data_IF_074020147183
#
_entry.id   IF_074020147183
#
_cell.length_a   1.000
_cell.length_b   1.000
_cell.length_c   1.000
_cell.angle_alpha   90.00
_cell.angle_beta   90.00
_cell.angle_gamma   90.00
#
_symmetry.space_group_name_H-M   'P 1'
#
loop_
_entity.id
_entity.type
_entity.pdbx_description
1 polymer ?
#
# COMPACT_ATOMS: atom_id res chain seq x y z
N UNK A 1 2.98 6.66 -36.92
CA UNK A 1 2.96 6.19 -35.33
C UNK A 1 2.73 7.33 -34.69
N UNK A 2 1.57 6.97 -33.60
CA UNK A 2 1.24 8.47 -32.62
C UNK A 2 2.24 8.51 -31.66
N UNK A 3 2.16 9.95 -31.58
CA UNK A 3 3.29 10.11 -30.47
C UNK A 3 2.50 9.81 -29.17
N UNK A 4 0.96 10.18 -28.85
CA UNK A 4 0.83 9.78 -27.52
C UNK A 4 0.55 8.34 -27.31
N UNK A 5 0.73 7.36 -28.16
CA UNK A 5 1.16 5.73 -27.80
C UNK A 5 2.37 5.40 -27.47
N UNK A 6 3.49 6.41 -27.64
CA UNK A 6 4.70 6.28 -27.88
C UNK A 6 5.25 6.52 -26.27
N UNK A 7 4.47 7.95 -25.96
CA UNK A 7 4.71 8.09 -25.12
C UNK A 7 4.14 7.60 -23.53
N UNK A 8 2.98 6.57 -23.37
CA UNK A 8 2.12 6.12 -22.64
C UNK A 8 3.14 4.93 -22.42
N UNK A 9 3.85 4.28 -23.79
CA UNK A 9 5.03 3.24 -23.31
C UNK A 9 5.93 3.20 -22.94
N UNK A 10 7.01 4.56 -23.34
CA UNK A 10 8.02 4.37 -23.30
C UNK A 10 8.30 5.68 -21.70
N UNK A 11 7.23 6.73 -21.27
CA UNK A 11 7.82 7.26 -19.91
C UNK A 11 7.52 5.99 -18.62
N UNK A 12 6.77 4.89 -18.65
CA UNK A 12 7.01 4.39 -17.81
C UNK A 12 8.30 3.76 -17.61
N UNK A 13 8.94 3.34 -18.88
CA UNK A 13 10.27 2.62 -19.07
C UNK A 13 11.74 4.26 -18.08
N UNK A 14 11.08 5.08 -18.98
CA UNK A 14 11.95 6.46 -18.13
C UNK A 14 11.91 6.34 -17.24
N UNK A 15 10.96 6.30 -16.51
CA UNK A 15 10.64 7.06 -14.85
C UNK A 15 11.36 5.24 -14.14
N UNK A 16 10.87 4.18 -14.70
CA UNK A 16 11.34 3.27 -14.21
C UNK A 16 12.73 2.64 -13.99
N UNK A 17 13.47 2.58 -14.76
CA UNK A 17 15.00 3.49 -15.11
C UNK A 17 15.51 4.10 -13.91
N UNK A 18 15.40 5.50 -14.21
CA UNK A 18 15.58 6.83 -13.51
C UNK A 18 15.46 6.59 -12.06
N UNK A 19 14.23 6.08 -11.74
CA UNK A 19 13.90 5.81 -10.50
C UNK A 19 14.51 4.36 -9.61
N UNK A 20 14.94 3.39 -10.50
CA UNK A 20 15.76 2.53 -10.29
C UNK A 20 17.04 2.93 -9.83
N UNK A 21 17.96 3.56 -11.04
CA UNK A 21 19.56 4.16 -10.83
C UNK A 21 19.31 5.14 -9.53
N UNK A 22 18.41 5.81 -9.07
CA UNK A 22 18.07 7.06 -7.79
C UNK A 22 18.24 6.18 -6.72
N UNK A 23 17.63 4.97 -6.84
CA UNK A 23 16.98 4.13 -5.70
C UNK A 23 18.69 2.98 -5.34
N UNK A 24 19.34 2.85 -6.57
CA UNK A 24 20.91 2.25 -6.23
C UNK A 24 21.78 3.21 -5.55
N UNK A 25 21.78 4.64 -5.68
CA UNK A 25 22.36 5.64 -5.28
C UNK A 25 22.43 5.63 -3.47
N UNK A 26 20.98 5.96 -3.44
CA UNK A 26 20.49 5.97 -2.05
C UNK A 26 21.08 4.59 -1.54
N UNK A 27 20.59 3.36 -2.23
CA UNK A 27 21.86 2.27 -1.19
C UNK A 27 22.81 1.73 -1.11
N UNK A 28 23.42 2.84 -1.59
CA UNK A 28 24.64 2.85 -1.65
C UNK A 28 25.35 3.76 -0.72
N UNK A 29 24.53 5.04 -0.65
CA UNK A 29 25.17 6.13 0.70
C UNK A 29 24.28 5.45 2.10
N UNK A 30 23.20 5.19 2.14
CA UNK A 30 22.40 4.38 3.60
C UNK A 30 22.23 2.65 4.02
N UNK A 31 22.19 2.00 3.07
CA UNK A 31 22.33 1.23 2.69
C UNK A 31 21.10 0.35 2.64
N UNK A 32 20.92 -1.23 2.17
CA UNK A 32 19.41 -1.59 2.10
C UNK A 32 18.87 -2.04 2.98
N UNK A 33 17.66 -1.61 2.95
CA UNK A 33 16.63 -1.83 4.41
C UNK A 33 16.77 -0.87 5.15
N UNK A 34 17.02 0.91 5.09
CA UNK A 34 17.13 1.44 6.09
C UNK A 34 15.97 1.63 6.69
N UNK A 35 15.00 1.54 6.16
CA UNK A 35 13.42 1.88 6.71
C UNK A 35 12.91 0.88 7.29
N UNK A 36 13.44 -0.82 6.90
CA UNK A 36 13.29 -1.76 7.33
C UNK A 36 14.05 -2.43 8.83
N UNK A 37 15.14 -1.50 8.57
CA UNK A 37 16.10 -1.46 9.91
C UNK A 37 15.57 -1.36 11.47
N UNK A 38 14.55 -0.10 11.20
CA UNK A 38 13.81 0.27 12.47
C UNK A 38 12.89 -1.00 13.00
N UNK A 39 12.39 -1.73 11.89
CA UNK A 39 11.40 -2.80 12.35
C UNK A 39 12.03 -3.64 12.73
N UNK A 40 13.18 -4.42 12.55
CA UNK A 40 13.76 -5.63 12.89
C UNK A 40 14.66 -4.93 14.51
N UNK A 41 15.07 -3.70 14.29
CA UNK A 41 15.45 -3.32 15.82
C UNK A 41 13.92 -2.92 16.63
N UNK A 42 12.43 -3.24 16.61
CA UNK A 42 11.97 -2.97 17.51
C UNK A 42 11.50 -4.48 18.34
N UNK A 43 12.35 -5.31 17.88
CA UNK A 43 12.19 -6.48 19.06
C UNK A 43 13.77 -6.35 20.27
N UNK A 44 14.26 -5.69 19.53
CA UNK A 44 15.73 -5.54 20.73
C UNK A 44 16.22 -4.59 21.78
N UNK A 45 15.45 -3.48 21.24
CA UNK A 45 15.35 -2.35 22.06
C UNK A 45 14.44 -1.40 21.97
N UNK A 46 14.62 -0.17 22.91
CA UNK A 46 13.26 0.76 23.40
C UNK A 46 12.95 1.60 22.08
N UNK A 47 11.35 1.61 22.20
CA UNK A 47 10.59 2.35 21.08
C UNK A 47 10.36 3.80 21.64
N UNK A 48 10.33 3.89 20.06
CA UNK A 48 10.52 5.59 20.16
C UNK A 48 10.86 6.77 20.61
N UNK A 49 12.11 6.71 20.77
CA UNK A 49 13.37 7.34 21.14
C UNK A 49 14.08 8.25 20.44
N UNK A 50 13.19 8.22 19.23
CA UNK A 50 14.33 8.50 17.80
C UNK A 50 12.87 9.22 16.74
N UNK A 51 13.02 10.82 16.80
CA UNK A 51 12.51 11.86 16.46
C UNK A 51 11.97 11.06 14.61
N UNK A 52 10.73 11.51 13.94
CA UNK A 52 10.67 10.84 12.78
C UNK A 52 11.34 11.40 12.19
N UNK A 53 11.77 11.18 11.04
CA UNK A 53 12.83 11.02 9.63
C UNK A 53 14.39 11.23 10.04
N UNK A 54 14.98 10.68 11.10
CA UNK A 54 15.35 10.03 11.74
C UNK A 54 16.23 8.62 11.25
N UNK A 55 17.28 8.31 10.66
CA UNK A 55 17.69 6.50 11.26
C UNK A 55 16.79 6.24 12.19
N UNK A 56 16.17 4.97 12.12
CA UNK A 56 16.40 3.65 12.94
C UNK A 56 14.87 4.14 13.50
N UNK A 57 14.21 5.07 13.64
CA UNK A 57 12.86 5.84 13.86
C UNK A 57 11.82 4.62 13.98
N UNK A 58 11.76 4.13 14.87
CA UNK A 58 10.16 3.65 14.97
C UNK A 58 8.82 4.05 14.95
N UNK A 59 8.26 4.41 14.42
CA UNK A 59 6.78 5.19 13.99
C UNK A 59 5.29 4.56 14.15
N UNK A 60 5.36 3.00 14.64
CA UNK A 60 4.11 2.25 14.54
C UNK A 60 3.57 2.38 15.65
N UNK A 61 2.29 1.89 15.72
CA UNK A 61 1.53 0.92 16.76
C UNK A 61 2.72 -0.19 17.59
N UNK A 62 1.93 -0.89 18.96
CA UNK A 62 3.00 -2.19 19.20
C UNK A 62 2.03 -3.19 18.59
N UNK A 63 0.99 -3.07 18.14
CA UNK A 63 0.18 -4.32 17.19
C UNK A 63 0.98 -4.15 15.95
N UNK A 64 1.90 -3.63 15.29
CA UNK A 64 2.73 -3.50 14.38
C UNK A 64 4.02 -4.42 14.92
N UNK A 65 4.77 -3.70 16.48
CA UNK A 65 5.89 -4.32 16.85
C UNK A 65 5.70 -6.42 17.39
N UNK A 66 4.02 -6.20 17.80
CA UNK A 66 4.09 -7.24 17.91
C UNK A 66 3.54 -8.53 16.87
N UNK A 67 2.95 -7.97 15.44
CA UNK A 67 3.12 -8.55 14.64
C UNK A 67 4.25 -9.13 13.55
N UNK A 68 5.58 -8.10 13.78
CA UNK A 68 6.58 -8.15 13.01
C UNK A 68 7.38 -8.97 13.90
N UNK A 69 7.29 -9.15 15.33
CA UNK A 69 8.10 -10.01 16.19
C UNK A 69 8.81 -10.94 16.24
N UNK A 70 7.90 -12.52 15.47
CA UNK A 70 8.34 -13.67 14.73
C UNK A 70 9.55 -13.88 13.68
N UNK A 71 9.48 -12.30 12.89
CA UNK A 71 10.23 -12.30 11.75
C UNK A 71 11.31 -11.25 11.87
N UNK A 72 11.07 -10.16 13.26
CA UNK A 72 12.30 -9.67 14.04
C UNK A 72 13.27 -10.80 14.59
N UNK A 73 12.85 -11.60 14.87
CA UNK A 73 13.79 -12.49 15.62
C UNK A 73 14.75 -13.12 14.68
N UNK A 74 15.07 -13.27 13.67
CA UNK A 74 15.78 -13.34 12.17
C UNK A 74 17.15 -12.88 12.67
N UNK A 75 18.14 -12.92 12.15
CA UNK A 75 19.53 -12.33 11.71
C UNK A 75 18.82 -11.07 10.90
N UNK A 76 19.44 -10.13 10.62
CA UNK A 76 19.14 -8.70 9.98
C UNK A 76 19.26 -9.03 8.43
N UNK A 77 20.38 -9.68 7.62
CA UNK A 77 20.63 -10.04 6.26
C UNK A 77 18.59 -10.75 5.47
N UNK A 78 18.52 -12.07 7.23
CA UNK A 78 17.56 -12.89 6.55
C UNK A 78 16.29 -11.90 6.36
N UNK A 79 16.02 -11.71 7.84
CA UNK A 79 14.83 -10.15 7.91
C UNK A 79 14.74 -9.76 6.28
N UNK A 80 15.99 -8.35 6.38
CA UNK A 80 15.60 -7.94 5.38
C UNK A 80 15.78 -8.52 3.74
N UNK A 81 16.02 -9.53 3.85
CA UNK A 81 15.70 -10.22 2.19
C UNK A 81 13.94 -10.57 2.26
N UNK A 82 13.59 -11.61 3.41
CA UNK A 82 12.50 -11.90 3.42
C UNK A 82 11.33 -10.69 3.15
N UNK A 83 11.53 -9.69 3.71
CA UNK A 83 10.39 -8.44 3.75
C UNK A 83 10.75 -7.40 1.81
N UNK A 84 12.12 -7.42 2.18
CA UNK A 84 12.22 -7.25 0.53
C UNK A 84 11.73 -7.92 -0.65
N UNK A 85 11.86 -9.05 -0.35
CA UNK A 85 11.70 -9.71 -1.59
C UNK A 85 9.92 -10.00 -1.41
N UNK A 86 9.38 -10.04 -0.06
CA UNK A 86 7.94 -9.96 -0.17
C UNK A 86 7.13 -8.69 -1.02
N UNK A 87 8.03 -7.46 -0.31
CA UNK A 87 7.38 -6.17 -1.22
C UNK A 87 7.33 -6.39 -2.89
N UNK A 88 8.78 -7.13 -2.94
CA UNK A 88 9.13 -7.45 -4.60
C UNK A 88 7.82 -8.44 -5.48
N UNK A 89 7.77 -9.52 -4.47
CA UNK A 89 6.69 -10.54 -4.94
C UNK A 89 5.24 -9.15 -5.22
N UNK A 90 5.04 -8.94 -4.36
CA UNK A 90 3.33 -8.41 -3.96
C UNK A 90 3.55 -7.08 -5.05
N UNK A 91 4.42 -6.43 -5.08
CA UNK A 91 4.51 -5.63 -6.66
C UNK A 91 4.11 -6.33 -8.10
N UNK A 92 5.12 -7.31 -8.20
CA UNK A 92 4.67 -8.20 -8.88
C UNK A 92 3.45 -8.80 -9.08
N UNK A 93 3.38 -9.16 -8.55
CA UNK A 93 1.33 -9.84 -8.38
C UNK A 93 0.23 -8.90 -8.68
N UNK A 94 0.42 -7.69 -7.67
CA UNK A 94 -0.74 -6.06 -7.95
C UNK A 94 -0.76 -5.67 -9.77
N UNK A 95 0.71 -6.00 -10.32
CA UNK A 95 0.90 -5.40 -11.33
C UNK A 95 0.48 -6.58 -12.61
N UNK A 96 0.82 -7.53 -12.38
CA UNK A 96 0.63 -8.40 -13.21
C UNK A 96 -0.43 -8.45 -14.11
N UNK A 97 -1.37 -7.89 -13.58
CA UNK A 97 -2.79 -7.90 -14.40
C UNK A 97 -2.84 -6.52 -16.06
N UNK A 98 -1.46 -5.70 -15.85
CA UNK A 98 -1.32 -4.91 -17.24
C UNK A 98 -0.82 -5.28 -18.25
N UNK A 99 -0.12 -6.79 -18.03
CA UNK A 99 0.67 -7.04 -18.79
C UNK A 99 2.57 -6.77 -18.80
N UNK A 100 3.81 -8.11 -18.98
CA UNK A 100 4.81 -7.57 -18.60
C UNK A 100 5.22 -6.29 -19.40
N UNK A 101 4.95 -5.82 -20.51
CA UNK A 101 5.54 -4.61 -20.94
C UNK A 101 5.04 -2.95 -20.39
N UNK A 102 3.90 -3.54 -19.33
CA UNK A 102 3.46 -2.86 -18.76
C UNK A 102 3.76 -2.62 -17.03
N UNK A 103 3.72 -4.11 -16.86
CA UNK A 103 4.06 -4.23 -14.73
C UNK A 103 5.47 -3.69 -14.91
N UNK A 104 6.52 -4.39 -16.01
CA UNK A 104 7.89 -4.57 -15.77
C UNK A 104 8.33 -2.92 -15.26
N UNK A 105 8.27 -1.56 -16.46
CA UNK A 105 8.78 -0.55 -15.48
C UNK A 105 8.09 -0.01 -14.66
N UNK A 106 6.42 -0.20 -14.60
CA UNK A 106 6.18 0.18 -13.15
C UNK A 106 6.44 -0.44 -11.72
N UNK A 107 6.84 -2.06 -12.05
CA UNK A 107 7.80 -2.47 -10.76
C UNK A 107 8.75 -1.47 -10.79
N UNK A 108 9.95 -1.30 -11.95
CA UNK A 108 10.83 -0.66 -11.68
C UNK A 108 10.81 0.86 -10.55
N UNK A 109 9.48 1.26 -11.37
CA UNK A 109 9.40 2.66 -10.32
C UNK A 109 8.97 2.15 -9.02
N UNK A 110 8.80 1.10 -8.58
CA UNK A 110 8.38 0.81 -6.95
C UNK A 110 9.65 0.59 -6.20
N UNK A 111 11.41 0.03 -7.02
CA UNK A 111 12.46 0.26 -6.64
C UNK A 111 12.47 1.01 -4.89
N UNK A 112 11.95 2.06 -4.78
CA UNK A 112 13.01 3.17 -3.70
C UNK A 112 12.36 1.85 -2.58
N UNK A 113 10.59 1.88 -2.94
CA UNK A 113 10.07 1.25 -1.90
C UNK A 113 10.38 -0.59 -1.32
N UNK A 114 11.05 -0.91 -2.43
CA UNK A 114 11.33 -1.91 -1.85
C UNK A 114 12.53 -2.01 -1.67
N UNK A 115 13.84 -1.02 -1.98
CA UNK A 115 15.10 -1.13 -1.25
C UNK A 115 14.94 -0.51 0.05
N UNK A 116 14.06 0.28 0.77
CA UNK A 116 14.06 1.11 1.54
C UNK A 116 13.30 -0.24 2.95
N UNK A 117 12.70 -0.74 1.79
CA UNK A 117 11.81 -1.94 3.01
C UNK A 117 10.37 -1.14 3.57
N UNK A 118 9.90 -0.35 3.35
CA UNK A 118 9.09 0.56 4.36
C UNK A 118 7.98 -0.54 3.88
N UNK A 119 6.37 0.26 4.74
CA UNK A 119 5.50 -0.42 4.66
C UNK A 119 3.88 -0.29 3.56
N UNK A 120 4.46 0.40 2.91
CA UNK A 120 3.76 1.16 1.70
C UNK A 120 3.46 -0.35 0.59
N UNK A 121 3.90 -0.91 0.44
CA UNK A 121 3.36 -2.23 -0.64
C UNK A 121 2.42 -2.92 0.50
N UNK A 122 2.41 -3.12 1.55
CA UNK A 122 0.84 -3.40 2.17
C UNK A 122 -0.11 -2.76 2.21
N UNK A 123 0.28 -1.40 1.92
CA UNK A 123 -0.92 -0.35 1.38
C UNK A 123 -1.76 -0.47 0.13
N UNK A 124 -0.80 -0.78 -0.87
CA UNK A 124 -1.04 -1.18 -1.92
C UNK A 124 -1.77 -2.62 -2.49
N UNK A 125 -1.54 -3.56 -1.03
CA UNK A 125 -2.82 -4.70 -1.27
C UNK A 125 -3.72 -3.97 -0.63
N UNK A 126 -4.06 -2.96 0.65
CA UNK A 126 -5.23 -3.09 1.20
C UNK A 126 -5.84 -1.89 0.24
N UNK A 127 -5.22 -1.15 -1.26
CA UNK A 127 -6.00 -0.74 -2.19
C UNK A 127 -6.50 -1.78 -3.10
N UNK A 128 -5.86 -2.83 -3.10
CA UNK A 128 -6.16 -3.19 -4.13
C UNK A 128 -7.85 -4.36 -3.62
N UNK A 129 -7.40 -4.49 -2.42
CA UNK A 129 -8.52 -5.67 -1.71
C UNK A 129 -9.08 -5.18 -0.56
N UNK A 130 -9.21 -3.91 -0.12
CA UNK A 130 -9.70 -2.95 1.05
C UNK A 130 -11.20 -3.02 1.06
N UNK A 131 -11.56 -2.57 -0.22
CA UNK A 131 -12.78 -2.42 -0.86
C UNK A 131 -13.81 -3.80 -0.24
N UNK A 132 -13.09 -5.05 -0.42
CA UNK A 132 -13.32 -6.34 -0.67
C UNK A 132 -13.48 -6.83 0.68
N UNK A 133 -12.37 -6.59 0.95
CA UNK A 133 -11.95 -7.43 2.43
C UNK A 133 -11.77 -5.61 3.58
N UNK A 134 -12.93 -5.51 4.39
CA UNK A 134 -13.14 -4.35 5.14
C UNK A 134 -11.91 -4.49 6.48
N UNK A 135 -11.67 -5.55 6.69
CA UNK A 135 -10.83 -5.90 8.00
C UNK A 135 -9.19 -5.10 7.50
N UNK A 136 -9.09 -5.29 5.96
CA UNK A 136 -7.45 -4.93 5.63
C UNK A 136 -7.06 -3.38 6.29
N UNK A 137 -8.14 -2.45 6.64
CA UNK A 137 -8.17 -0.86 6.85
C UNK A 137 -7.11 -1.12 8.54
N UNK A 138 -7.48 -2.03 8.78
CA UNK A 138 -6.86 -2.09 10.51
C UNK A 138 -5.24 -1.59 10.11
N UNK A 139 -4.48 -2.44 8.83
CA UNK A 139 -3.09 -2.32 8.58
C UNK A 139 -2.80 -0.86 8.26
N UNK A 140 -3.61 0.54 7.41
CA UNK A 140 -2.69 1.76 7.70
C UNK A 140 -3.75 2.29 8.59
N UNK A 141 -4.52 1.65 9.96
CA UNK A 141 -4.64 2.37 10.74
C UNK A 141 -3.89 2.44 11.94
N UNK A 142 -3.66 0.93 11.97
CA UNK A 142 -2.26 0.78 13.22
C UNK A 142 -0.80 1.06 12.56
N UNK A 143 -0.49 1.37 11.38
CA UNK A 143 0.89 1.69 10.99
C UNK A 143 0.76 3.44 10.65
N UNK A 144 0.27 3.77 9.79
CA UNK A 144 -0.11 5.15 9.27
C UNK A 144 -1.39 5.36 9.64
N UNK A 145 -2.06 6.39 10.55
CA UNK A 145 -3.46 6.37 10.73
C UNK A 145 -3.68 7.25 9.81
N UNK A 146 -3.55 8.45 9.42
CA UNK A 146 -4.13 8.81 7.95
C UNK A 146 -4.52 8.29 6.77
N UNK A 147 -3.49 7.72 6.09
CA UNK A 147 -4.06 6.81 5.07
C UNK A 147 -5.20 5.86 5.22
N UNK A 148 -5.51 5.89 6.62
CA UNK A 148 -6.83 4.62 6.48
C UNK A 148 -7.99 5.66 6.30
N UNK A 149 -8.45 5.55 4.85
CA UNK A 149 -9.56 6.04 4.37
C UNK A 149 -10.38 5.29 3.76
N UNK A 150 -10.53 4.13 4.31
CA UNK A 150 -11.43 2.80 4.02
C UNK A 150 -12.76 3.37 4.42
N UNK A 151 -12.44 3.33 5.82
CA UNK A 151 -13.98 4.01 6.54
C UNK A 151 -14.66 4.88 5.95
N UNK A 152 -14.06 6.17 5.41
CA UNK A 152 -14.55 7.48 4.82
C UNK A 152 -15.61 6.99 3.57
N UNK A 153 -15.06 5.92 3.18
CA UNK A 153 -15.81 5.28 1.48
C UNK A 153 -16.94 4.72 2.10
N UNK A 154 -16.85 4.05 2.61
CA UNK A 154 -17.73 2.96 3.33
C UNK A 154 -18.81 3.96 4.22
N UNK A 155 -18.89 5.26 4.79
CA UNK A 155 -19.34 5.82 5.69
C UNK A 155 -20.21 6.64 5.01
N UNK A 156 -19.55 7.40 3.58
CA UNK A 156 -20.51 7.97 2.67
C UNK A 156 -21.24 7.38 1.75
N UNK A 157 -21.29 5.93 1.39
CA UNK A 157 -21.66 4.84 0.63
C UNK A 157 -23.07 4.10 1.79
N UNK A 158 -22.83 4.53 2.65
CA UNK A 158 -24.10 3.79 3.61
C UNK A 158 -23.33 2.04 4.18
N UNK A 159 -22.39 1.75 3.63
CA UNK A 159 -21.96 0.04 3.65
C UNK A 159 -22.36 0.48 5.09
N UNK A 160 -22.85 0.03 6.05
CA UNK A 160 -22.54 -0.03 7.43
C UNK A 160 -21.91 -1.35 8.00
N UNK A 161 -22.08 -2.42 7.40
CA UNK A 161 -21.39 -3.68 7.69
C UNK A 161 -20.01 -3.75 7.03
N UNK A 162 -19.74 -3.07 6.35
CA UNK A 162 -17.81 -2.87 5.86
C UNK A 162 -17.33 -1.48 7.36
N UNK A 163 -17.86 -0.96 6.81
CA UNK A 163 -17.75 0.52 7.67
C UNK A 163 -17.37 -0.45 9.84
N UNK A 164 -18.67 -1.37 9.98
CA UNK A 164 -18.68 -1.81 10.97
C UNK A 164 -17.47 -3.01 10.96
N UNK A 165 -17.10 -3.58 10.09
CA UNK A 165 -16.02 -5.14 9.62
C UNK A 165 -14.41 -4.24 9.79
N UNK A 166 -14.48 -2.73 9.45
CA UNK A 166 -13.36 -2.37 9.19
C UNK A 166 -12.67 -1.73 10.62
N UNK A 167 -14.13 -0.98 11.35
CA UNK A 167 -13.69 -0.58 12.89
C UNK A 167 -13.28 -1.61 13.58
N UNK A 168 -14.15 -2.51 13.71
CA UNK A 168 -14.32 -3.27 14.92
C UNK A 168 -13.05 -4.83 14.64
N UNK A 169 -12.49 -4.58 13.57
CA UNK A 169 -11.02 -5.28 13.11
C UNK A 169 -9.97 -4.75 13.98
N UNK A 170 -9.67 -3.34 13.20
CA UNK A 170 -9.08 -2.32 14.01
C UNK A 170 -9.29 -2.54 14.98
N UNK A 171 -10.23 -2.26 16.24
CA UNK A 171 -10.33 -2.42 17.71
C UNK A 171 -10.34 -3.64 18.07
N UNK A 172 -10.67 -4.73 17.80
CA UNK A 172 -9.91 -5.56 18.20
C UNK A 172 -8.52 -6.19 18.10
N UNK A 173 -7.88 -5.91 16.75
CA UNK A 173 -5.89 -6.06 17.38
C UNK A 173 -6.04 -4.96 17.93
N UNK A 174 -6.19 -3.74 18.11
CA UNK A 174 -5.65 -2.46 18.74
C UNK A 174 -5.62 -3.85 20.41
N UNK A 175 -7.43 -3.58 21.08
CA UNK A 175 -7.33 -3.85 22.29
C UNK A 175 -6.44 -4.91 22.64
N UNK A 176 -6.21 -6.04 22.03
CA UNK A 176 -5.27 -7.14 21.97
C UNK A 176 -3.91 -7.22 22.19
N UNK A 177 -3.55 -6.06 21.24
CA UNK A 177 -2.24 -5.75 21.50
C UNK A 177 -2.39 -5.04 22.52
N UNK A 178 -2.96 -3.90 23.58
CA UNK A 178 -2.80 -3.28 23.99
C UNK A 178 -2.81 -4.14 25.39
N UNK A 179 -3.61 -5.51 25.44
CA UNK A 179 -4.03 -6.03 26.52
C UNK A 179 -2.27 -6.91 26.87
N UNK A 180 -1.44 -7.13 25.64
CA UNK A 180 -0.29 -7.86 25.68
C UNK A 180 1.10 -6.57 25.69
N UNK A 181 0.58 -5.80 25.46
CA UNK A 181 1.55 -4.36 25.57
C UNK A 181 1.02 -3.04 25.92
N UNK A 182 0.80 -2.78 27.54
CA UNK A 182 -0.25 -1.20 27.68
C UNK A 182 0.39 -0.60 27.65
N UNK A 183 2.25 -0.45 28.34
CA UNK A 183 3.14 0.70 28.62
C UNK A 183 3.69 1.33 27.04
N UNK A 184 3.67 0.49 26.06
CA UNK A 184 3.81 0.45 24.98
C UNK A 184 3.19 1.26 24.11
N UNK A 185 1.79 0.81 24.03
CA UNK A 185 0.84 1.63 23.78
C UNK A 185 0.44 3.33 24.11
N UNK A 186 0.73 3.46 25.73
CA UNK A 186 1.20 5.03 25.96
C UNK A 186 1.82 5.94 25.70
N UNK A 187 2.88 5.00 25.25
CA UNK A 187 4.31 5.37 25.02
C UNK A 187 4.55 5.67 23.23
N UNK A 188 3.57 4.88 22.31
CA UNK A 188 3.12 5.44 21.06
C UNK A 188 2.46 6.63 21.22
N UNK A 189 1.06 6.82 22.00
CA UNK A 189 0.28 7.96 22.26
C UNK A 189 1.30 8.92 22.42
N UNK A 190 1.82 8.93 23.41
CA UNK A 190 2.90 10.28 23.89
C UNK A 190 3.84 10.70 22.79
N UNK A 191 4.41 9.40 21.70
CA UNK A 191 5.07 9.67 20.52
C UNK A 191 4.49 10.54 19.71
N UNK A 192 3.46 10.32 19.28
CA UNK A 192 2.23 10.90 18.34
C UNK A 192 1.83 12.38 18.76
N UNK A 193 1.66 12.41 20.09
CA UNK A 193 1.28 13.79 20.44
C UNK A 193 3.04 14.95 20.66
N UNK A 194 3.67 14.39 20.83
CA UNK A 194 5.12 14.98 21.04
C UNK A 194 5.34 15.39 19.87
N UNK A 195 5.58 14.47 18.83
CA UNK A 195 5.92 14.90 17.03
C UNK A 195 4.30 15.59 16.67
N UNK A 196 2.86 15.74 16.93
CA UNK A 196 2.04 16.56 15.89
C UNK A 196 3.14 17.96 15.35
N UNK A 197 2.94 17.81 14.28
CA UNK A 197 3.40 18.85 13.14
C UNK A 197 5.31 18.77 12.80
N UNK A 198 5.85 18.03 13.71
CA UNK A 198 7.40 17.37 12.72
C UNK A 198 7.15 17.41 11.48
N UNK A 199 6.26 17.17 10.49
CA UNK A 199 6.47 16.83 9.01
C UNK A 199 6.78 18.23 7.87
N UNK A 200 7.58 18.80 8.47
CA UNK A 200 8.16 20.21 8.01
C UNK A 200 9.15 20.42 7.24
N UNK A 201 9.95 19.41 7.32
CA UNK A 201 11.23 19.31 6.86
C UNK A 201 11.83 17.81 5.78
N UNK A 202 11.41 17.51 4.80
CA UNK A 202 11.40 16.45 3.86
C UNK A 202 11.83 17.03 2.16
N UNK A 203 12.93 16.51 2.38
CA UNK A 203 13.37 16.87 1.05
C UNK A 203 12.60 15.89 -0.37
N UNK A 204 11.20 17.05 -1.18
CA UNK A 204 10.71 16.60 -2.11
C UNK A 204 9.63 16.22 -1.64
N UNK A 205 9.51 16.83 -0.51
CA UNK A 205 7.72 16.59 0.35
C UNK A 205 6.99 17.86 -0.69
N UNK A 206 5.41 17.23 -0.37
CA UNK A 206 4.79 18.43 -0.75
C UNK A 206 4.34 19.41 0.62
N UNK A 207 4.82 20.64 0.36
CA UNK A 207 4.57 21.63 1.84
C UNK A 207 3.35 21.66 2.05
N UNK A 208 2.40 20.99 1.88
CA UNK A 208 1.09 21.53 2.06
C UNK A 208 0.84 20.88 3.89
N UNK A 209 0.81 21.52 4.74
CA UNK A 209 0.71 21.37 6.01
C UNK A 209 -0.66 20.14 6.28
N UNK A 210 -0.32 19.07 7.52
CA UNK A 210 -1.15 18.23 7.61
C UNK A 210 -2.95 18.25 7.43
N UNK A 211 -3.11 19.60 8.68
CA UNK A 211 -4.61 20.24 8.48
C UNK A 211 -5.59 20.51 7.31
N UNK A 212 -4.12 21.10 6.10
CA UNK A 212 -4.61 20.90 4.98
C UNK A 212 -5.01 20.28 3.98
N UNK A 213 -4.36 18.92 3.68
CA UNK A 213 -3.77 17.92 2.81
C UNK A 213 -4.72 17.12 3.14
N UNK A 214 -5.15 16.45 4.98
CA UNK A 214 -5.86 15.34 5.19
C UNK A 214 -7.73 16.04 5.26
N UNK A 215 -8.01 16.73 4.99
CA UNK A 215 -9.32 17.41 5.08
C UNK A 215 -9.78 17.57 3.15
N UNK A 216 -8.70 17.49 2.61
CA UNK A 216 -8.70 17.40 1.38
C UNK A 216 -8.31 16.19 0.81
N UNK A 217 -7.91 14.77 1.33
CA UNK A 217 -7.82 13.27 0.95
C UNK A 217 -8.89 13.26 1.47
N UNK A 218 -9.62 13.05 2.63
CA UNK A 218 -11.08 12.90 3.05
C UNK A 218 -12.45 13.35 1.92
N UNK A 219 -12.31 14.79 1.52
CA UNK A 219 -13.00 15.38 0.55
C UNK A 219 -12.75 14.57 -0.82
N UNK A 220 -11.49 14.63 -1.05
CA UNK A 220 -11.45 13.39 -2.32
C UNK A 220 -12.25 11.89 -2.40
N UNK A 221 -11.91 11.76 -0.90
CA UNK A 221 -12.60 9.94 -0.98
C UNK A 221 -13.68 9.82 -0.70
N UNK A 222 -14.18 10.99 -0.16
CA UNK A 222 -15.76 11.38 -0.22
C UNK A 222 -16.19 11.58 -1.27
N UNK A 223 -16.23 12.55 -2.27
CA UNK A 223 -16.22 12.59 -3.53
C UNK A 223 -16.31 11.25 -4.13
N UNK A 224 -15.33 10.79 -4.30
CA UNK A 224 -15.16 9.70 -5.20
C UNK A 224 -15.89 8.65 -5.06
N UNK A 225 -16.66 8.12 -3.61
CA UNK A 225 -17.38 7.03 -2.88
C UNK A 225 -18.74 7.86 -3.46
N UNK A 226 -18.73 9.16 -3.21
CA UNK A 226 -20.55 9.52 -3.95
C UNK A 226 -20.89 9.37 -5.47
N UNK A 227 -19.15 9.11 -6.22
CA UNK A 227 -19.55 9.10 -7.88
C UNK A 227 -19.01 8.02 -7.91
N UNK A 228 -18.53 7.13 -7.04
CA UNK A 228 -18.44 5.31 -7.44
C UNK A 228 -16.70 5.90 -8.20
N UNK A 229 -15.65 6.67 -7.98
CA UNK A 229 -14.67 6.62 -8.43
C UNK A 229 -13.99 6.27 -7.48
N UNK A 230 -13.35 4.94 -7.59
CA UNK A 230 -12.37 4.26 -6.50
C UNK A 230 -10.90 4.59 -6.60
N UNK A 231 -10.28 4.99 -7.24
CA UNK A 231 -9.38 5.22 -7.56
C UNK A 231 -8.72 6.58 -7.01
N UNK A 232 -9.76 7.39 -6.81
CA UNK A 232 -9.61 8.35 -5.04
C UNK A 232 -9.10 7.88 -4.23
N UNK A 233 -8.92 6.72 -3.94
CA UNK A 233 -8.30 5.96 -2.68
C UNK A 233 -7.22 6.00 -2.78
N UNK A 234 -6.27 5.29 -3.44
CA UNK A 234 -5.49 5.62 -3.23
C UNK A 234 -4.53 6.81 -3.27
N UNK A 235 -5.29 7.66 -4.28
CA UNK A 235 -4.48 9.14 -4.38
C UNK A 235 -4.77 10.22 -2.98
N UNK A 236 -6.03 9.50 -2.28
CA UNK A 236 -6.17 10.20 -1.10
C UNK A 236 -5.76 9.54 -0.03
N UNK A 237 -4.86 8.19 0.16
CA UNK A 237 -4.02 7.79 0.74
C UNK A 237 -2.75 8.34 0.92
N UNK A 238 -2.44 8.63 -0.07
CA UNK A 238 -0.65 9.46 -0.63
C UNK A 238 -0.91 10.81 -0.44
N UNK A 239 -2.05 11.28 -0.52
CA UNK A 239 -2.49 12.89 0.15
C UNK A 239 -2.08 12.96 1.73
N UNK A 240 -2.64 11.87 2.64
CA UNK A 240 -3.07 11.95 4.03
C UNK A 240 -1.85 11.26 4.83
N UNK A 241 -0.54 10.90 3.64
CA UNK A 241 0.14 10.37 4.43
C UNK A 241 1.28 11.38 5.27
N UNK A 242 1.87 11.26 6.40
CA UNK A 242 2.20 12.30 7.10
C UNK A 242 3.58 12.60 6.69
N UNK A 243 4.68 11.63 6.11
CA UNK A 243 5.66 11.69 5.60
C UNK A 243 5.60 11.62 3.99
N UNK A 244 5.24 12.70 3.58
CA UNK A 244 5.37 12.79 1.37
C UNK A 244 6.99 12.30 1.10
N UNK A 245 6.76 11.25 0.45
CA UNK A 245 8.27 10.70 0.13
C UNK A 245 7.49 9.72 -0.90
N UNK A 246 8.75 9.72 -2.09
CA UNK A 246 7.95 8.99 -3.72
C UNK A 246 8.20 7.85 -3.33
N UNK A 247 7.89 6.92 -2.15
CA UNK A 247 7.78 6.10 -1.49
C UNK A 247 6.16 6.02 -1.62
N UNK A 248 5.60 6.48 -0.88
CA UNK A 248 4.03 7.00 -0.74
C UNK A 248 3.47 6.23 -2.49
N UNK A 249 3.83 6.97 -3.36
CA UNK A 249 3.39 6.46 -5.04
C UNK A 249 2.95 5.37 -5.39
N UNK A 250 4.05 4.37 -4.66
CA UNK A 250 3.91 2.51 -4.78
C UNK A 250 2.60 2.43 -4.08
N UNK A 251 1.78 2.84 -3.43
CA UNK A 251 0.29 2.70 -3.05
C UNK A 251 -0.33 2.59 -4.45
N UNK A 252 -0.22 3.53 -5.61
CA UNK A 252 -1.42 2.94 -6.70
C UNK A 252 -0.94 2.14 -7.51
N UNK A 253 0.45 1.02 -7.12
CA UNK A 253 0.49 -0.48 -7.58
C UNK A 253 -0.85 -1.04 -7.24
N UNK A 254 -1.63 -0.73 -7.14
CA UNK A 254 -3.01 -1.50 -6.06
C UNK A 254 -3.95 -1.17 -6.92
N UNK A 255 -3.82 -0.21 -7.17
CA UNK A 255 -4.60 0.15 -8.48
C UNK A 255 -5.51 -0.67 -9.79
N UNK A 256 -4.76 -1.11 -10.41
CA UNK A 256 -5.36 -2.34 -11.77
C UNK A 256 -5.95 -3.02 -11.17
N UNK A 257 -5.92 -3.92 -9.86
CA UNK A 257 -6.36 -4.96 -9.55
C UNK A 257 -8.14 -4.51 -8.76
N UNK A 258 -7.80 -3.56 -8.33
CA UNK A 258 -9.04 -2.24 -7.28
C UNK A 258 -10.34 -1.58 -8.96
N UNK A 259 -9.31 -1.82 -9.54
CA UNK A 259 -10.30 -1.36 -11.23
C UNK A 259 -10.55 -2.36 -11.76
N UNK A 260 -10.17 -3.92 -11.84
CA UNK A 260 -10.22 -5.10 -12.27
C UNK A 260 -12.12 -5.18 -11.58
N UNK A 261 -12.36 -5.30 -10.37
CA UNK A 261 -13.32 -5.45 -9.64
C UNK A 261 -14.54 -4.87 -10.18
N UNK A 262 -14.44 -3.62 -11.49
CA UNK A 262 -15.54 -3.07 -11.74
C UNK A 262 -15.85 -3.49 -13.54
N UNK A 263 -14.84 -4.42 -13.89
CA UNK A 263 -14.92 -4.83 -15.25
C UNK A 263 -16.46 -5.91 -15.55
N UNK A 264 -17.39 -5.47 -16.33
CA UNK A 264 -18.20 -6.77 -15.78
C UNK A 264 -17.33 -8.20 -16.69
N UNK A 265 -17.98 -9.33 -15.83
CA UNK A 265 -17.16 -10.52 -16.35
C UNK A 265 -17.21 -10.79 -17.97
N UNK A 266 -16.18 -11.05 -18.83
CA UNK A 266 -16.30 -10.98 -20.05
C UNK A 266 -17.46 -12.63 -20.63
N UNK A 267 -18.39 -12.14 -21.10
CA UNK A 267 -19.16 -12.88 -21.44
C UNK A 267 -18.44 -14.28 -22.38
N UNK A 268 -17.21 -13.91 -22.61
CA UNK A 268 -16.16 -15.12 -23.33
C UNK A 268 -15.76 -15.80 -22.20
N UNK A 269 -15.55 -15.61 -21.13
CA UNK A 269 -15.35 -16.10 -19.26
C UNK A 269 -16.27 -16.91 -19.21
N UNK A 270 -17.41 -17.45 -19.90
CA UNK A 270 -18.23 -18.12 -19.23
C UNK A 270 -18.20 -19.58 -19.57
N UNK A 271 -17.82 -20.31 -18.28
CA UNK A 271 -17.38 -22.13 -19.04
C UNK A 271 -19.01 -22.66 -19.80
N UNK A 272 -19.92 -22.12 -19.28
CA UNK A 272 -21.32 -22.85 -19.57
C UNK A 272 -21.69 -22.53 -21.33
N UNK A 273 -20.88 -21.21 -22.02
CA UNK A 273 -21.08 -21.02 -23.05
C UNK A 273 -20.08 -21.30 -23.88
N UNK A 274 -19.05 -21.97 -23.49
CA UNK A 274 -17.70 -22.29 -24.35
C UNK A 274 -17.74 -23.94 -24.21
N UNK A 275 -18.64 -24.12 -23.37
CA UNK A 275 -19.20 -25.84 -23.43
C UNK A 275 -20.38 -26.27 -24.71
N UNK A 276 -20.97 -25.63 -24.77
CA UNK A 276 -21.98 -24.81 -25.89
C UNK A 276 -21.57 -25.00 -27.25
N UNK A 277 -20.85 -23.85 -27.51
CA UNK A 277 -19.65 -23.58 -28.82
C UNK A 277 -19.00 -25.18 -29.02
N UNK A 278 -18.57 -25.60 -28.43
CA UNK A 278 -17.91 -26.94 -28.36
C UNK A 278 -18.60 -28.01 -29.09
N UNK A 279 -20.08 -28.35 -28.14
CA UNK A 279 -20.94 -29.02 -29.12
C UNK A 279 -21.76 -28.73 -30.15
N UNK A 280 -21.82 -27.66 -30.17
CA UNK A 280 -22.28 -27.05 -31.71
C UNK A 280 -21.74 -27.82 -32.93
N UNK A 281 -20.28 -26.90 -32.41
CA UNK A 281 -18.71 -27.39 -33.82
C UNK A 281 -18.59 -28.93 -33.97
N UNK A 282 -18.87 -30.01 -32.97
CA UNK A 282 -18.93 -31.06 -33.13
C UNK A 282 -20.17 -31.84 -33.92
N UNK A 283 -21.03 -31.07 -34.25
CA UNK A 283 -22.44 -31.34 -34.74
C UNK A 283 -22.36 -31.39 -36.12
N UNK A 284 -22.04 -30.31 -37.08
CA UNK A 284 -21.73 -30.43 -38.13
C UNK A 284 -20.43 -31.13 -39.00
N UNK A 285 -19.84 -31.96 -37.97
CA UNK A 285 -18.96 -32.78 -38.89
C UNK A 285 -20.04 -33.86 -39.33
N UNK A 286 -20.84 -34.13 -40.22
CA UNK A 286 -21.33 -35.63 -40.60
C UNK A 286 -20.95 -35.73 -41.34
N UNK A 287 -20.77 -37.51 -41.97
CA UNK A 287 -19.53 -37.82 -42.72
C UNK A 287 -19.85 -37.97 -44.34
N UNK A 288 -19.15 -37.49 -44.99
CA UNK A 288 -19.30 -37.72 -46.17
C UNK A 288 -19.02 -39.10 -47.28
#
# INVERSE_FOLDING_TARGET
>A
MDVRRRLMTDLPWLCGVGITAYSAVIVATVGVGYDAHAYWLAARGPLYGAAPNTPDAYLYSPAFTQAIWPLAQLPWPVFCAVWLGAAGIVFALLLRPLGWRRALPLWLCCTPEVVSGNVFWLFAVVVALGLRRPWLWAVPALTKITPALGPVWFAVRREWSRLGISVLATALVGALSFALDPAGWWAWIEFLRSNLGSTTSQVGGLFVPPVVRIPVAVALVAWGAWRDRRWTIPVGMVLANPVFGSTALVVLAGLPLLLRDRAPADPSDDPARSAGQAVADRGDAGPS
#
